data_IF_598970173117
#
_entry.id   IF_598970173117
#
_cell.length_a   1.000
_cell.length_b   1.000
_cell.length_c   1.000
_cell.angle_alpha   90.00
_cell.angle_beta   90.00
_cell.angle_gamma   90.00
#
_symmetry.space_group_name_H-M   'P 1'
#
loop_
_entity.id
_entity.type
_entity.pdbx_description
1 polymer ?
#
# COMPACT_ATOMS: atom_id res chain seq x y z
N UNK A 1 -11.86 -25.98 -0.59
CA UNK A 1 -12.08 -24.86 0.01
C UNK A 1 -10.72 -23.25 0.32
N UNK A 2 -9.72 -24.00 -0.19
CA UNK A 2 -8.51 -23.59 -0.06
C UNK A 2 -8.43 -22.52 -1.72
N UNK A 3 -8.69 -23.55 -2.72
CA UNK A 3 -8.33 -22.95 -4.16
C UNK A 3 -8.89 -21.70 -4.70
N UNK A 4 -10.33 -21.19 -3.66
CA UNK A 4 -10.82 -19.98 -4.32
C UNK A 4 -10.18 -18.86 -3.47
N UNK A 5 -9.06 -19.17 -2.58
CA UNK A 5 -8.59 -17.78 -2.02
C UNK A 5 -7.33 -17.56 -2.35
N UNK A 6 -6.75 -18.67 -3.62
CA UNK A 6 -5.30 -18.29 -4.40
C UNK A 6 -5.88 -18.10 -5.81
N UNK A 7 -7.41 -17.80 -6.32
CA UNK A 7 -7.88 -17.03 -7.60
C UNK A 7 -7.30 -15.54 -7.49
N UNK A 8 -7.65 -15.12 -6.10
CA UNK A 8 -7.89 -13.57 -6.19
C UNK A 8 -6.44 -13.37 -5.49
N UNK A 9 -5.30 -12.94 -6.09
CA UNK A 9 -4.10 -12.51 -5.52
C UNK A 9 -4.20 -11.92 -4.30
N UNK A 10 -2.81 -11.43 -3.18
CA UNK A 10 -3.28 -10.49 -1.98
C UNK A 10 -3.70 -9.16 -2.48
N UNK A 11 -4.56 -8.70 -1.50
CA UNK A 11 -5.35 -7.60 -1.52
C UNK A 11 -4.26 -6.77 -0.64
N UNK A 12 -3.28 -5.87 -1.62
CA UNK A 12 -2.64 -4.56 -0.79
C UNK A 12 -3.39 -3.17 -0.84
N UNK A 13 -3.08 -2.51 0.79
CA UNK A 13 -3.24 -1.54 0.93
C UNK A 13 -2.38 -0.73 1.26
N UNK A 14 -2.00 0.58 0.66
CA UNK A 14 -1.11 1.57 1.17
C UNK A 14 -1.98 2.50 1.97
N UNK A 15 -1.98 2.86 3.01
CA UNK A 15 -1.95 4.23 3.73
C UNK A 15 -1.13 4.77 4.36
N UNK A 16 -1.31 6.46 4.19
CA UNK A 16 -0.76 7.24 5.30
C UNK A 16 -1.09 7.74 6.13
N UNK A 17 -0.24 7.34 7.34
CA UNK A 17 -0.96 7.76 8.94
C UNK A 17 -0.60 9.33 9.25
N UNK A 18 -1.53 10.24 9.39
CA UNK A 18 -1.48 11.37 9.51
C UNK A 18 -1.43 12.45 10.60
N UNK A 19 -0.69 13.59 11.15
CA UNK A 19 -0.69 13.59 12.70
C UNK A 19 -1.81 13.22 13.88
N UNK A 20 -3.15 13.65 12.65
CA UNK A 20 -4.41 13.64 13.41
C UNK A 20 -4.72 12.18 13.97
N UNK A 21 -4.33 11.25 13.35
CA UNK A 21 -4.13 10.10 13.57
C UNK A 21 -5.33 9.20 12.03
N UNK A 22 -5.62 9.88 11.44
CA UNK A 22 -6.21 9.93 10.61
C UNK A 22 -5.48 8.81 9.26
N UNK A 23 -6.21 8.10 9.02
CA UNK A 23 -5.40 7.76 7.69
C UNK A 23 -5.96 7.95 6.13
N UNK A 24 -4.56 8.47 5.48
CA UNK A 24 -5.46 9.00 4.00
C UNK A 24 -4.76 7.36 2.97
N UNK A 25 -5.85 7.55 2.45
CA UNK A 25 -5.65 6.25 0.88
C UNK A 25 -4.27 6.85 -0.17
N UNK A 26 -3.47 6.23 -0.19
CA UNK A 26 -2.10 6.28 -0.75
C UNK A 26 -2.11 5.44 -2.18
N UNK A 27 -2.68 3.91 -2.05
CA UNK A 27 -2.70 3.21 -3.08
C UNK A 27 -3.72 1.87 -2.61
N UNK A 28 -4.24 1.28 -3.48
CA UNK A 28 -5.36 -0.01 -3.22
C UNK A 28 -4.63 -1.04 -4.66
N UNK A 29 -4.46 -1.65 -4.37
CA UNK A 29 -4.23 -3.16 -5.47
C UNK A 29 -5.25 -4.04 -5.01
N UNK A 30 -6.20 -4.49 -5.91
CA UNK A 30 -7.02 -5.96 -5.68
C UNK A 30 -6.78 -6.81 -6.88
N UNK A 31 -5.60 -7.15 -7.19
CA UNK A 31 -4.98 -7.85 -8.57
C UNK A 31 -5.79 -7.45 -9.71
N UNK A 32 -6.77 -7.12 -10.65
CA UNK A 32 -7.10 -6.80 -11.80
C UNK A 32 -7.57 -5.37 -11.51
N UNK A 33 -7.44 -4.74 -9.71
CA UNK A 33 -7.56 -3.39 -10.57
C UNK A 33 -7.11 -2.37 -9.13
N UNK A 34 -6.50 -1.72 -9.65
CA UNK A 34 -5.18 -0.79 -8.85
C UNK A 34 -5.88 0.50 -9.03
N UNK A 35 -5.87 1.71 -7.71
CA UNK A 35 -6.07 2.93 -7.64
C UNK A 35 -5.45 3.53 -7.30
N UNK A 36 -4.91 4.96 -7.36
CA UNK A 36 -4.12 5.59 -6.19
C UNK A 36 -4.86 6.94 -6.07
N UNK A 37 -4.57 7.22 -5.04
CA UNK A 37 -5.36 8.29 -4.34
C UNK A 37 -4.62 9.97 -4.14
N UNK A 38 -5.78 11.18 -4.02
CA UNK A 38 -5.01 12.60 -3.44
C UNK A 38 -3.60 12.70 -4.17
N UNK A 39 -2.78 13.37 -3.58
CA UNK A 39 -1.11 13.82 -4.12
C UNK A 39 -0.62 12.54 -4.44
N UNK A 40 -0.66 11.30 -4.48
CA UNK A 40 0.03 10.07 -4.70
C UNK A 40 -0.39 9.86 -6.02
N UNK A 41 -1.34 10.06 -6.68
CA UNK A 41 -1.89 9.76 -7.94
C UNK A 41 -0.85 10.15 -9.24
N UNK A 42 -0.55 9.13 -10.06
CA UNK A 42 0.96 9.22 -10.93
C UNK A 42 1.73 9.50 -10.55
N UNK A 43 2.20 9.16 -8.98
CA UNK A 43 3.23 9.15 -8.18
C UNK A 43 4.08 7.83 -7.55
N UNK A 44 2.87 7.15 -7.68
CA UNK A 44 2.96 5.75 -6.57
C UNK A 44 2.59 4.98 -7.43
N UNK A 45 3.49 3.06 -7.07
CA UNK A 45 2.86 2.77 -8.06
C UNK A 45 3.63 1.63 -6.68
N UNK A 46 2.90 0.12 -6.87
CA UNK A 46 4.09 -1.13 -6.51
C UNK A 46 4.89 -1.76 -7.06
N UNK A 47 5.89 -2.21 -7.04
CA UNK A 47 6.74 -2.62 -7.74
C UNK A 47 6.75 -3.96 -8.00
N UNK A 48 6.06 -4.69 -7.57
CA UNK A 48 5.18 -5.91 -8.31
C UNK A 48 6.40 -7.08 -8.73
N UNK A 49 7.73 -7.54 -8.12
CA UNK A 49 8.43 -8.35 -7.99
C UNK A 49 8.03 -9.59 -8.20
N UNK A 50 6.55 -10.10 -7.59
CA UNK A 50 6.04 -11.40 -7.43
C UNK A 50 4.86 -10.52 -6.66
N UNK A 51 3.84 -11.77 -6.99
CA UNK A 51 2.18 -11.41 -6.20
C UNK A 51 2.24 -11.27 -5.11
N UNK A 52 3.49 -11.61 -3.99
CA UNK A 52 3.33 -10.92 -2.93
C UNK A 52 4.26 -9.59 -2.64
N UNK A 53 4.79 -9.22 -3.73
CA UNK A 53 5.76 -8.30 -3.38
C UNK A 53 4.90 -7.08 -3.49
N UNK A 54 4.48 -6.35 -1.91
CA UNK A 54 3.88 -5.03 -1.28
C UNK A 54 4.50 -3.86 -1.47
N UNK A 55 5.64 -3.96 -2.00
CA UNK A 55 6.57 -2.77 -2.04
C UNK A 55 6.26 -1.51 -2.80
N UNK A 56 5.65 0.04 -1.89
CA UNK A 56 5.75 0.73 -2.32
C UNK A 56 6.66 1.61 -2.80
N UNK A 57 6.31 2.08 -3.93
CA UNK A 57 7.57 2.81 -4.39
C UNK A 57 7.16 4.12 -5.03
N UNK A 58 7.14 5.48 -4.20
CA UNK A 58 7.05 6.71 -4.60
C UNK A 58 7.74 7.40 -5.30
N UNK A 59 7.85 7.97 -6.35
CA UNK A 59 8.77 9.15 -7.17
C UNK A 59 8.02 10.71 -6.77
N UNK A 60 9.37 11.17 -7.54
CA UNK A 60 9.11 13.09 -6.99
C UNK A 60 9.01 12.88 -5.89
N UNK A 61 9.42 13.21 -4.90
CA UNK A 61 9.19 12.75 -3.20
C UNK A 61 9.02 14.92 -2.97
N UNK A 62 8.57 14.86 -1.91
CA UNK A 62 8.28 16.66 -1.55
C UNK A 62 8.05 16.27 0.17
N UNK A 63 8.66 17.58 0.36
CA UNK A 63 7.94 17.27 1.83
C UNK A 63 6.98 16.56 3.04
N UNK A 64 6.27 16.70 2.09
CA UNK A 64 4.69 16.34 2.70
C UNK A 64 4.19 14.64 2.57
N UNK A 65 5.00 14.30 1.66
CA UNK A 65 5.58 12.93 1.91
C UNK A 65 5.68 12.38 3.35
N UNK A 66 6.28 13.25 3.63
CA UNK A 66 6.95 12.62 5.19
C UNK A 66 6.20 12.05 6.20
N UNK A 67 6.43 10.91 6.95
CA UNK A 67 5.13 10.68 8.02
C UNK A 67 5.16 9.08 7.71
N UNK A 68 4.27 8.24 8.61
CA UNK A 68 4.22 6.94 8.44
C UNK A 68 3.27 5.98 7.86
N UNK A 69 3.91 5.15 6.98
CA UNK A 69 2.82 4.83 5.93
C UNK A 69 2.63 3.36 6.48
N UNK A 70 1.02 2.82 6.72
CA UNK A 70 0.78 1.65 6.47
C UNK A 70 0.88 0.49 5.85
N UNK A 71 1.03 -0.90 5.35
CA UNK A 71 0.54 -1.82 4.44
C UNK A 71 -0.07 -2.57 5.27
N UNK A 72 -1.00 -2.74 4.35
CA UNK A 72 -2.18 -4.18 5.17
C UNK A 72 -2.04 -4.85 3.40
N UNK A 73 -1.49 -6.13 3.96
CA UNK A 73 -1.89 -7.49 3.01
C UNK A 73 -2.80 -8.42 3.49
N UNK A 74 -3.83 -8.52 2.92
CA UNK A 74 -5.28 -9.08 3.23
C UNK A 74 -4.90 -10.14 2.21
N UNK A 75 -4.69 -11.56 2.78
CA UNK A 75 -4.86 -13.05 1.76
C UNK A 75 -5.72 -14.23 2.42
N UNK A 76 -7.07 -13.61 2.10
CA UNK A 76 -8.04 -14.55 2.95
C UNK A 76 -8.31 -14.78 3.91
N UNK A 77 -7.27 -15.38 4.56
CA UNK A 77 -7.48 -16.00 5.88
C UNK A 77 -6.81 -14.84 6.90
N UNK A 78 -5.51 -14.24 6.57
CA UNK A 78 -4.34 -13.95 6.95
C UNK A 78 -4.40 -12.22 6.77
N UNK A 79 -4.17 -11.38 7.72
CA UNK A 79 -3.89 -10.28 7.20
C UNK A 79 -2.83 -9.46 8.01
N UNK A 80 -1.89 -9.27 7.40
CA UNK A 80 -0.04 -8.51 7.56
C UNK A 80 -0.78 -7.61 7.81
N UNK A 81 -0.23 -6.49 9.23
CA UNK A 81 -0.19 -5.32 8.86
C UNK A 81 1.08 -4.71 9.28
N UNK A 82 1.79 -3.79 8.39
CA UNK A 82 3.44 -2.89 8.78
C UNK A 82 3.04 -1.55 8.59
N UNK A 83 3.99 -1.17 9.79
CA UNK A 83 3.99 0.70 9.41
C UNK A 83 5.77 0.39 9.56
N UNK A 84 5.92 1.26 8.03
CA UNK A 84 6.87 2.16 8.21
C UNK A 84 7.57 3.75 8.00
N UNK A 85 8.22 4.80 8.21
CA UNK A 85 8.71 5.71 8.86
C UNK A 85 9.08 6.19 7.64
N UNK A 86 9.05 7.11 7.03
CA UNK A 86 9.70 7.73 5.93
C UNK A 86 9.89 9.38 6.45
N UNK A 87 11.24 9.10 7.15
CA UNK A 87 11.96 10.13 7.56
C UNK A 87 12.93 11.08 6.82
N UNK A 88 13.21 12.11 6.84
CA UNK A 88 14.67 13.16 6.55
C UNK A 88 16.02 12.62 7.44
N UNK A 89 17.08 12.67 6.86
CA UNK A 89 17.99 12.33 7.14
C UNK A 89 18.75 13.57 7.44
#
# INVERSE_FOLDING_TARGET
>A
MEGLSMMFGNRIKWTKIEDDSTETDVLLDMGFHKKTYGNFQGRVYLLETDDSDATLVITNLDLKDYGTYKCEIINGMNDKVVEVDLELQ
#
